data_IF_311513959789
#
_entry.id   IF_311513959789
#
_cell.length_a   1.000
_cell.length_b   1.000
_cell.length_c   1.000
_cell.angle_alpha   90.00
_cell.angle_beta   90.00
_cell.angle_gamma   90.00
#
_symmetry.space_group_name_H-M   'P 1'
#
loop_
_entity.id
_entity.type
_entity.pdbx_description
1 polymer ?
#
# COMPACT_ATOMS: atom_id res chain seq x y z
N UNK A 1 0.91 7.29 -26.92
CA UNK A 1 1.22 6.19 -25.86
C UNK A 1 0.76 6.95 -24.38
N UNK A 2 -0.12 5.29 -23.59
CA UNK A 2 -0.40 5.71 -22.73
C UNK A 2 0.55 4.97 -21.97
N UNK A 3 0.81 5.60 -20.61
CA UNK A 3 1.09 5.45 -19.43
C UNK A 3 0.77 3.93 -19.34
N UNK A 4 1.51 2.85 -18.63
CA UNK A 4 0.61 1.41 -18.20
C UNK A 4 0.03 1.55 -16.80
N UNK A 5 -1.05 1.23 -16.51
CA UNK A 5 -1.56 0.80 -15.41
C UNK A 5 -0.90 0.85 -13.88
N UNK A 6 0.00 1.45 -12.95
CA UNK A 6 0.61 1.83 -11.99
C UNK A 6 -0.13 1.33 -10.80
N UNK A 7 -1.27 0.84 -10.66
CA UNK A 7 -2.08 0.54 -9.53
C UNK A 7 -3.38 -0.18 -9.73
N UNK A 8 -4.05 -1.39 -9.47
CA UNK A 8 -4.78 -1.85 -9.07
C UNK A 8 -5.68 -1.67 -8.12
N UNK A 9 -7.13 -1.92 -8.40
CA UNK A 9 -8.05 -1.74 -6.92
C UNK A 9 -7.94 -2.51 -5.99
N UNK A 10 -7.65 -2.76 -4.76
CA UNK A 10 -7.88 -3.29 -3.58
C UNK A 10 -8.86 -4.43 -3.75
N UNK A 11 -8.90 -5.80 -4.01
CA UNK A 11 -10.07 -6.60 -3.73
C UNK A 11 -10.48 -6.66 -2.88
N UNK A 12 -9.63 -6.54 -1.82
CA UNK A 12 -10.27 -7.27 -0.45
C UNK A 12 -10.85 -6.08 0.82
N UNK A 13 -10.59 -4.60 0.12
CA UNK A 13 -11.44 -3.48 0.82
C UNK A 13 -12.32 -2.61 -0.48
N UNK A 14 -11.87 -2.89 -1.51
CA UNK A 14 -12.77 -2.30 -2.89
C UNK A 14 -12.81 -0.70 -2.65
N UNK A 15 -11.40 -1.18 -2.36
CA UNK A 15 -10.75 0.51 -2.60
C UNK A 15 -11.01 1.41 -1.55
N UNK A 16 -11.76 1.27 -0.35
CA UNK A 16 -11.71 2.06 0.79
C UNK A 16 -10.57 1.71 1.58
N UNK A 17 -9.86 1.31 1.72
CA UNK A 17 -8.71 0.72 2.37
C UNK A 17 -8.66 0.45 4.13
N UNK A 18 -10.31 0.37 4.16
CA UNK A 18 -10.61 -0.35 5.43
C UNK A 18 -11.79 -1.05 5.76
N UNK A 19 -11.50 -2.81 6.19
CA UNK A 19 -12.10 -3.53 6.73
C UNK A 19 -12.93 -3.34 7.85
N UNK A 20 -14.56 -3.96 8.12
CA UNK A 20 -14.91 -3.95 9.58
C UNK A 20 -14.68 -5.24 9.61
N UNK A 21 -14.47 -5.40 11.17
CA UNK A 21 -14.38 -7.03 11.83
C UNK A 21 -16.15 -7.53 11.77
N UNK A 22 -16.07 -8.40 12.04
CA UNK A 22 -17.38 -8.86 12.14
C UNK A 22 -18.00 -8.51 13.74
N UNK A 23 -16.60 -8.42 14.82
CA UNK A 23 -17.21 -8.73 16.19
C UNK A 23 -16.77 -7.36 16.48
N UNK A 24 -18.05 -6.90 16.86
CA UNK A 24 -18.60 -5.18 17.44
C UNK A 24 -18.16 -4.58 16.34
N UNK A 25 -17.63 -4.35 15.44
CA UNK A 25 -18.23 -2.68 14.32
C UNK A 25 -16.89 -2.63 14.23
N UNK A 26 -15.68 -2.56 14.57
CA UNK A 26 -14.14 -2.51 14.47
C UNK A 26 -14.16 -2.15 13.50
N UNK A 27 -13.44 -1.42 12.96
CA UNK A 27 -12.64 -0.86 11.68
C UNK A 27 -11.08 -0.65 11.25
N UNK A 28 -10.74 -2.33 10.84
CA UNK A 28 -9.22 -1.86 10.67
C UNK A 28 -8.80 -1.11 8.71
N UNK A 29 -7.43 -0.77 9.00
CA UNK A 29 -7.10 -0.83 8.10
C UNK A 29 -6.73 -2.23 7.40
N UNK A 30 -6.95 -2.13 5.59
CA UNK A 30 -6.86 -3.16 4.82
C UNK A 30 -5.46 -3.76 5.01
N UNK A 31 -5.31 -4.96 5.63
CA UNK A 31 -4.01 -5.46 5.56
C UNK A 31 -3.09 -5.74 3.95
N UNK A 32 -4.02 -5.76 3.01
CA UNK A 32 -3.58 -6.05 1.80
C UNK A 32 -2.78 -5.02 0.55
N UNK A 33 -3.83 -3.99 1.25
CA UNK A 33 -2.98 -2.21 0.59
C UNK A 33 -2.74 -1.49 2.14
N UNK A 34 -2.16 -1.96 3.15
CA UNK A 34 -2.11 -1.44 4.28
C UNK A 34 -2.65 -0.32 4.39
N UNK A 35 -4.41 0.35 4.30
CA UNK A 35 -4.95 1.35 4.42
C UNK A 35 -4.97 2.49 3.17
N UNK A 36 -4.45 2.10 1.72
CA UNK A 36 -4.51 2.78 0.96
C UNK A 36 -5.60 2.57 -0.21
N UNK A 37 -6.06 1.64 0.00
CA UNK A 37 -7.34 1.12 -1.19
C UNK A 37 -7.00 0.62 -2.34
N UNK A 38 -5.57 0.66 -2.80
CA UNK A 38 -4.77 0.15 -4.18
C UNK A 38 -3.87 -0.39 -4.03
N UNK A 39 -3.28 -1.48 -4.76
CA UNK A 39 -2.38 -1.90 -4.64
C UNK A 39 -1.45 -1.97 -6.30
N UNK A 40 -0.26 -1.21 -6.28
CA UNK A 40 0.66 -0.80 -7.30
C UNK A 40 1.32 -2.02 -7.90
N UNK A 41 1.06 -2.04 -9.40
CA UNK A 41 1.24 -3.00 -9.95
C UNK A 41 2.65 -3.57 -10.40
N UNK A 42 3.23 -4.63 -11.16
CA UNK A 42 4.94 -4.56 -11.13
C UNK A 42 5.90 -3.46 -11.77
N UNK A 43 4.66 -2.74 -12.83
CA UNK A 43 5.23 -1.44 -13.46
C UNK A 43 5.72 -0.53 -12.21
N UNK A 44 4.14 -0.45 -11.88
CA UNK A 44 3.97 0.69 -10.75
C UNK A 44 5.07 0.28 -9.38
N UNK A 45 5.28 -0.96 -8.92
CA UNK A 45 6.58 -1.30 -7.95
C UNK A 45 7.99 -0.56 -8.54
N UNK A 46 8.36 -1.34 -9.60
CA UNK A 46 9.67 -0.73 -10.11
C UNK A 46 9.45 0.92 -10.43
N UNK A 47 8.78 1.75 -10.47
CA UNK A 47 8.77 3.35 -11.20
C UNK A 47 8.75 3.81 -9.40
N UNK A 48 8.44 3.13 -8.37
CA UNK A 48 8.39 3.29 -6.82
C UNK A 48 9.48 3.39 -6.15
N UNK A 49 10.30 1.94 -7.01
CA UNK A 49 11.08 2.05 -6.57
C UNK A 49 12.80 2.51 -6.85
N UNK A 50 12.40 2.96 -7.96
CA UNK A 50 13.48 4.08 -8.99
C UNK A 50 13.32 5.22 -8.07
N UNK A 51 11.97 5.93 -8.05
CA UNK A 51 11.65 7.31 -7.14
C UNK A 51 12.03 7.28 -5.51
N UNK A 52 12.14 6.14 -4.72
CA UNK A 52 12.61 6.40 -3.53
C UNK A 52 13.91 6.09 -3.49
N UNK A 53 15.01 5.20 -4.90
CA UNK A 53 16.42 5.01 -4.87
C UNK A 53 16.97 6.80 -4.91
N UNK A 54 16.37 7.52 -5.84
CA UNK A 54 16.79 8.57 -6.51
C UNK A 54 16.36 9.90 -5.46
N UNK A 55 15.67 9.49 -5.06
CA UNK A 55 14.40 11.03 -4.36
C UNK A 55 15.14 11.09 -2.86
N UNK A 56 15.77 10.02 -2.49
CA UNK A 56 16.27 9.35 -1.24
C UNK A 56 14.78 9.54 -0.06
N UNK A 57 13.40 9.26 -0.37
CA UNK A 57 12.38 8.96 0.53
C UNK A 57 12.58 7.51 0.73
N UNK A 58 13.46 7.09 2.34
CA UNK A 58 13.68 6.46 3.12
C UNK A 58 11.90 6.16 3.56
N UNK A 59 11.11 5.23 3.41
CA UNK A 59 10.60 4.74 4.26
C UNK A 59 11.40 4.22 5.74
N UNK A 60 10.89 5.24 6.59
CA UNK A 60 11.61 4.97 8.14
C UNK A 60 10.90 3.54 8.36
N UNK A 61 11.32 2.30 7.94
CA UNK A 61 11.15 1.59 8.83
C UNK A 61 11.50 1.86 10.03
N UNK A 62 10.49 1.66 11.00
CA UNK A 62 10.95 1.83 12.44
C UNK A 62 12.05 0.46 13.01
N UNK A 63 13.09 0.92 13.02
CA UNK A 63 13.63 -0.22 13.77
C UNK A 63 13.22 -0.50 15.08
N UNK A 64 12.87 -1.83 15.35
CA UNK A 64 12.17 -1.84 16.45
C UNK A 64 14.14 -2.55 17.56
N UNK A 65 14.55 -1.22 18.01
CA UNK A 65 15.47 -1.65 18.49
C UNK A 65 14.63 -2.24 19.80
N UNK A 66 15.56 -3.44 20.01
CA UNK A 66 15.34 -4.68 21.38
C UNK A 66 15.95 -5.44 21.34
N UNK A 67 16.42 -6.22 22.17
CA UNK A 67 17.00 -5.98 23.40
C UNK A 67 18.46 -5.78 23.70
#
# INVERSE_FOLDING_TARGET
>A
MSLPELEILCWKCWGSGIIQMEDHGQMMECPDCNGLGWIPTEDGKRILAFVQKHLGIGIEEEDEESP
#
